data_IF_424798491172
#
_entry.id   IF_424798491172
#
_cell.length_a   1.000
_cell.length_b   1.000
_cell.length_c   1.000
_cell.angle_alpha   90.00
_cell.angle_beta   90.00
_cell.angle_gamma   90.00
#
_symmetry.space_group_name_H-M   'P 1'
#
loop_
_entity.id
_entity.type
_entity.pdbx_description
1 polymer ?
#
# COMPACT_ATOMS: atom_id res chain seq x y z
N UNK A 1 0.71 2.09 -20.16
CA UNK A 1 -0.29 0.96 -20.53
C UNK A 1 -0.41 -0.69 -19.97
N UNK A 2 1.10 -0.99 -20.24
CA UNK A 2 1.39 -2.21 -20.11
C UNK A 2 0.86 -3.04 -18.69
N UNK A 3 1.30 -2.26 -17.83
CA UNK A 3 0.76 -3.03 -15.99
C UNK A 3 -0.75 -2.99 -16.44
N UNK A 4 -1.62 -2.12 -16.91
CA UNK A 4 -3.22 -2.06 -16.80
C UNK A 4 -3.71 -3.79 -17.66
N UNK A 5 -3.15 -4.11 -18.26
CA UNK A 5 -3.41 -5.29 -19.48
C UNK A 5 -3.13 -6.54 -18.50
N UNK A 6 -2.25 -6.95 -17.16
CA UNK A 6 -2.11 -7.11 -16.55
C UNK A 6 -3.14 -7.60 -16.03
N UNK A 7 -3.62 -6.49 -15.51
CA UNK A 7 -5.11 -6.61 -14.51
C UNK A 7 -6.22 -7.79 -15.12
N UNK A 8 -6.28 -7.40 -16.31
CA UNK A 8 -7.34 -7.92 -17.01
C UNK A 8 -7.86 -9.43 -16.94
N UNK A 9 -6.36 -10.11 -16.03
CA UNK A 9 -6.46 -11.49 -16.09
C UNK A 9 -6.82 -12.01 -14.90
N UNK A 10 -7.27 -10.88 -13.76
CA UNK A 10 -7.95 -11.12 -12.59
C UNK A 10 -9.41 -11.07 -12.80
N UNK A 11 -10.17 -12.40 -12.23
CA UNK A 11 -12.10 -12.52 -12.78
C UNK A 11 -12.73 -11.14 -11.48
N UNK A 12 -12.00 -11.39 -10.12
CA UNK A 12 -12.64 -10.64 -9.17
C UNK A 12 -11.70 -9.90 -8.25
N UNK A 13 -12.34 -9.23 -7.93
CA UNK A 13 -11.70 -8.15 -6.87
C UNK A 13 -12.36 -8.13 -5.61
N UNK A 14 -11.50 -7.62 -4.71
CA UNK A 14 -12.24 -7.59 -3.48
C UNK A 14 -11.27 -6.41 -2.59
N UNK A 15 -12.18 -5.52 -2.04
CA UNK A 15 -11.16 -4.92 -0.77
C UNK A 15 -11.05 -5.62 0.23
N UNK A 16 -9.12 -4.73 0.58
CA UNK A 16 -8.44 -5.62 1.38
C UNK A 16 -8.44 -4.86 2.83
N UNK A 17 -8.40 -3.91 2.29
CA UNK A 17 -8.62 -2.88 3.52
C UNK A 17 -9.07 -1.23 3.08
N UNK A 18 -8.99 -0.19 3.94
CA UNK A 18 -8.91 1.07 3.95
C UNK A 18 -8.83 1.97 5.07
N UNK A 19 -8.01 3.18 4.84
CA UNK A 19 -7.59 3.53 5.94
C UNK A 19 -7.34 5.18 5.79
N UNK A 20 -7.22 6.26 6.77
CA UNK A 20 -7.37 7.66 6.28
C UNK A 20 -6.23 8.27 7.45
N UNK A 21 -5.49 8.62 6.81
CA UNK A 21 -4.02 9.29 7.33
C UNK A 21 -3.83 10.79 7.24
N UNK A 22 -3.79 11.49 8.70
CA UNK A 22 -3.57 13.00 8.27
C UNK A 22 -2.04 13.10 8.03
N UNK A 23 -1.28 13.93 7.14
CA UNK A 23 0.35 13.55 6.92
C UNK A 23 0.40 15.54 7.04
N UNK A 24 1.62 16.11 7.76
CA UNK A 24 2.06 16.76 8.01
C UNK A 24 2.81 17.40 6.12
N UNK A 25 2.59 18.21 6.13
CA UNK A 25 3.68 18.84 4.71
C UNK A 25 4.74 18.45 4.46
N UNK A 26 5.33 17.86 3.65
CA UNK A 26 6.90 17.57 3.63
C UNK A 26 7.74 16.52 4.66
N UNK A 27 6.33 15.68 5.18
CA UNK A 27 6.82 14.65 6.68
C UNK A 27 6.16 13.54 6.39
N UNK A 28 7.02 12.75 6.64
CA UNK A 28 7.01 11.12 6.29
C UNK A 28 5.76 10.96 7.58
N UNK A 29 4.61 9.99 6.79
CA UNK A 29 3.73 9.54 7.57
C UNK A 29 3.67 7.90 7.15
N UNK A 30 3.48 6.99 8.40
CA UNK A 30 3.15 5.57 8.28
C UNK A 30 2.40 5.10 9.19
N UNK A 31 1.69 4.24 8.07
CA UNK A 31 -0.03 3.46 8.40
C UNK A 31 0.81 1.80 8.26
N UNK A 32 -0.14 0.66 9.07
CA UNK A 32 0.23 -0.70 8.98
C UNK A 32 -1.33 -0.95 8.79
N UNK A 33 -1.44 -1.77 7.87
CA UNK A 33 -3.06 -2.57 7.69
C UNK A 33 -2.59 -4.01 6.73
N UNK A 34 -3.86 -4.18 6.59
CA UNK A 34 -3.88 -5.64 6.46
C UNK A 34 -4.30 -6.51 7.99
N UNK A 35 -4.84 -8.25 7.63
CA UNK A 35 -4.39 -9.19 8.33
C UNK A 35 -2.89 -9.22 9.06
N UNK A 36 -2.98 -9.18 10.23
CA UNK A 36 -1.82 -9.20 11.26
C UNK A 36 -0.36 -8.11 11.00
N UNK A 37 -0.75 -6.83 10.42
CA UNK A 37 -0.20 -5.93 9.90
C UNK A 37 0.89 -6.34 8.95
N UNK A 38 0.75 -7.13 7.99
CA UNK A 38 1.61 -7.54 6.69
C UNK A 38 1.75 -6.47 5.98
N UNK A 39 1.46 -5.26 5.98
CA UNK A 39 1.55 -4.33 5.18
C UNK A 39 1.89 -2.96 5.86
N UNK A 40 2.82 -2.11 5.08
CA UNK A 40 2.86 -0.90 5.55
C UNK A 40 3.44 0.15 4.33
N UNK A 41 2.40 0.84 4.85
CA UNK A 41 2.74 2.58 3.77
C UNK A 41 3.50 3.31 3.64
N UNK A 42 4.53 3.80 3.47
CA UNK A 42 4.54 5.20 3.83
C UNK A 42 4.40 6.50 3.01
N UNK A 43 4.33 7.41 3.31
CA UNK A 43 3.08 8.64 2.62
C UNK A 43 4.45 9.72 2.82
N UNK A 44 4.56 10.42 1.98
CA UNK A 44 5.37 11.68 2.04
C UNK A 44 4.67 13.26 0.32
N UNK A 45 3.57 13.63 1.16
CA UNK A 45 3.10 14.68 0.58
C UNK A 45 4.34 16.26 0.63
N UNK A 46 4.37 17.10 -0.32
CA UNK A 46 4.62 17.83 -0.75
C UNK A 46 3.66 18.53 -1.13
N UNK A 47 2.60 19.97 -1.07
CA UNK A 47 1.76 20.89 -1.86
C UNK A 47 2.54 21.87 -2.21
N UNK A 48 2.12 22.55 -3.30
CA UNK A 48 2.52 23.27 -4.22
C UNK A 48 1.34 24.01 -4.76
N UNK A 49 1.13 25.00 -4.37
CA UNK A 49 0.08 26.28 -4.96
C UNK A 49 0.59 26.37 -6.41
N UNK A 50 0.23 26.34 -7.40
CA UNK A 50 0.17 26.75 -8.80
C UNK A 50 -1.16 27.42 -9.68
N UNK A 51 -1.20 28.36 -9.88
CA UNK A 51 -2.34 29.27 -10.90
C UNK A 51 -3.85 28.90 -10.17
N UNK A 52 -3.43 28.99 -8.99
CA UNK A 52 -5.12 28.64 -8.28
C UNK A 52 -5.74 27.40 -8.18
N UNK A 53 -4.52 26.49 -8.31
CA UNK A 53 -4.81 24.76 -7.73
C UNK A 53 -3.60 24.32 -6.77
N UNK A 54 -4.40 23.61 -5.54
CA UNK A 54 -3.65 23.17 -4.82
C UNK A 54 -3.37 21.77 -4.96
N UNK A 55 -2.02 21.23 -5.08
CA UNK A 55 -1.73 19.83 -5.95
C UNK A 55 -0.78 19.28 -4.99
N UNK A 56 -0.54 18.57 -4.57
CA UNK A 56 -0.44 17.29 -3.60
C UNK A 56 0.75 16.64 -4.62
N UNK A 57 2.12 16.96 -4.25
CA UNK A 57 3.18 15.91 -4.88
C UNK A 57 3.47 14.49 -3.87
N UNK A 58 2.88 13.51 -4.35
CA UNK A 58 2.88 12.74 -2.92
C UNK A 58 3.81 11.54 -3.56
N UNK A 59 4.72 11.31 -2.32
CA UNK A 59 5.72 10.17 -2.57
C UNK A 59 5.10 8.55 -2.05
N UNK A 60 5.09 7.69 -2.21
CA UNK A 60 4.41 6.48 -1.82
C UNK A 60 5.17 5.03 -1.52
N UNK A 61 5.27 4.61 -0.33
CA UNK A 61 6.19 3.05 -0.53
C UNK A 61 5.23 2.47 -0.19
N UNK A 62 4.82 1.30 -0.55
CA UNK A 62 4.02 -0.12 0.21
C UNK A 62 4.75 -1.15 0.15
N UNK A 63 5.43 -1.73 1.71
CA UNK A 63 5.71 -2.88 1.66
C UNK A 63 4.87 -3.85 2.06
N UNK A 64 5.43 -5.07 2.17
CA UNK A 64 4.66 -6.44 2.43
C UNK A 64 5.59 -6.97 3.92
N UNK A 65 5.35 -7.13 5.25
CA UNK A 65 6.51 -7.70 6.09
C UNK A 65 5.45 -9.34 6.05
N UNK A 66 6.83 -10.18 6.39
CA UNK A 66 6.65 -11.49 5.90
C UNK A 66 6.61 -11.83 7.21
N UNK A 67 5.46 -12.50 7.90
CA UNK A 67 4.79 -12.97 8.93
C UNK A 67 5.21 -14.70 8.54
N UNK A 68 5.65 -15.31 9.73
CA UNK A 68 5.11 -16.95 9.57
C UNK A 68 4.59 -17.33 11.11
N UNK A 69 3.71 -18.39 10.67
CA UNK A 69 3.31 -18.93 11.41
C UNK A 69 4.26 -20.00 12.23
N UNK A 70 4.62 -19.99 13.56
CA UNK A 70 5.67 -21.24 14.16
C UNK A 70 4.42 -21.64 15.34
N UNK A 71 4.10 -23.12 15.05
CA UNK A 71 3.56 -23.47 15.43
C UNK A 71 4.52 -23.68 16.96
N UNK A 72 4.48 -24.02 18.59
CA UNK A 72 4.80 -24.18 19.60
C UNK A 72 3.69 -24.33 20.31
N UNK A 73 4.05 -25.59 20.97
CA UNK A 73 3.16 -25.92 21.59
C UNK A 73 1.24 -26.50 21.25
N UNK A 74 1.06 -27.04 20.14
CA UNK A 74 -0.15 -26.68 19.86
C UNK A 74 -0.69 -25.51 19.64
N UNK A 75 -0.21 -24.05 19.67
CA UNK A 75 -0.81 -22.78 19.82
C UNK A 75 -0.08 -22.54 18.72
N UNK A 76 -0.88 -21.65 17.50
CA UNK A 76 -0.01 -20.93 16.66
C UNK A 76 -0.02 -19.40 17.09
N UNK A 77 1.33 -19.35 16.82
CA UNK A 77 1.84 -18.13 17.35
C UNK A 77 2.77 -17.16 15.72
N UNK A 78 2.02 -16.03 15.76
CA UNK A 78 2.49 -15.70 14.44
C UNK A 78 3.67 -14.42 14.85
N UNK A 79 4.95 -14.72 14.09
CA UNK A 79 5.97 -13.93 14.61
C UNK A 79 6.28 -13.43 13.27
N UNK A 80 7.10 -12.20 13.48
CA UNK A 80 7.30 -11.00 13.01
C UNK A 80 9.24 -12.14 12.87
N UNK A 81 9.19 -12.63 11.02
CA UNK A 81 10.61 -12.96 11.06
C UNK A 81 11.52 -11.45 10.67
N UNK A 82 12.05 -10.75 11.19
CA UNK A 82 13.25 -10.16 10.83
C UNK A 82 13.42 -9.88 9.45
N UNK A 83 12.96 -10.21 8.39
CA UNK A 83 13.31 -10.11 6.95
C UNK A 83 13.13 -8.68 6.37
N UNK A 84 14.30 -8.14 5.94
CA UNK A 84 14.00 -7.15 5.01
C UNK A 84 12.87 -6.76 4.55
N UNK A 85 11.71 -5.47 4.62
CA UNK A 85 10.26 -5.53 4.14
C UNK A 85 10.52 -5.42 2.61
N UNK A 86 9.78 -6.38 2.35
CA UNK A 86 9.27 -6.21 0.54
C UNK A 86 9.01 -5.24 -0.08
N UNK A 87 9.41 -4.55 -0.89
CA UNK A 87 9.11 -3.80 -1.12
C UNK A 87 7.71 -4.32 -2.72
N UNK A 88 6.09 -3.33 -2.59
CA UNK A 88 5.54 -4.28 -3.09
C UNK A 88 5.01 -2.63 -4.65
N UNK A 89 5.20 -1.35 -3.95
CA UNK A 89 5.15 -0.26 -5.01
C UNK A 89 5.67 0.37 -4.66
N UNK A 90 6.59 1.48 -5.17
CA UNK A 90 7.73 2.61 -5.07
C UNK A 90 7.06 3.56 -5.85
N UNK A 91 6.31 4.84 -6.07
CA UNK A 91 6.17 5.84 -6.64
C UNK A 91 5.71 6.74 -6.29
N UNK A 92 6.23 8.04 -6.98
CA UNK A 92 6.03 9.45 -6.84
C UNK A 92 4.79 9.47 -7.93
N UNK A 93 3.07 10.56 -7.29
CA UNK A 93 2.67 10.90 -8.18
C UNK A 93 1.96 12.39 -8.07
N UNK A 94 1.80 12.53 -8.76
CA UNK A 94 1.00 14.26 -8.64
C UNK A 94 -0.72 14.17 -8.41
N UNK A 95 -1.56 14.85 -7.47
CA UNK A 95 -2.85 15.12 -7.33
C UNK A 95 -2.86 16.26 -7.57
N UNK A 96 -4.05 16.49 -7.90
CA UNK A 96 -5.18 17.70 -7.15
C UNK A 96 -5.69 17.50 -5.99
N UNK A 97 -5.94 18.56 -5.31
CA UNK A 97 -6.72 18.03 -4.24
C UNK A 97 -8.05 17.59 -3.99
N UNK A 98 -8.33 16.71 -3.72
CA UNK A 98 -9.59 15.81 -3.57
C UNK A 98 -10.01 14.67 -5.31
N UNK A 99 -8.53 14.81 -5.46
CA UNK A 99 -8.56 13.79 -6.53
C UNK A 99 -8.44 12.34 -6.47
N UNK A 100 -8.73 11.72 -6.79
CA UNK A 100 -8.11 9.63 -6.05
C UNK A 100 -7.48 9.10 -8.00
N UNK A 101 -6.30 8.54 -7.69
CA UNK A 101 -5.44 8.04 -8.33
C UNK A 101 -4.91 6.55 -7.83
N UNK A 102 -4.92 6.11 -8.77
CA UNK A 102 -4.10 4.19 -8.62
C UNK A 102 -2.92 4.92 -8.85
N UNK A 103 -2.47 4.19 -7.53
CA UNK A 103 -0.57 4.53 -7.50
C UNK A 103 -0.13 3.34 -7.60
N UNK A 104 -0.48 1.73 -8.05
CA UNK A 104 0.13 1.03 -8.78
C UNK A 104 -0.46 -0.40 -8.61
N UNK A 105 0.38 -1.20 -9.17
CA UNK A 105 -0.48 -2.63 -8.53
C UNK A 105 0.56 -3.77 -8.40
N UNK A 106 0.73 -4.74 -7.67
CA UNK A 106 1.78 -5.36 -7.31
C UNK A 106 1.56 -7.00 -6.97
N UNK A 107 2.03 -7.83 -7.48
CA UNK A 107 1.68 -9.30 -6.75
C UNK A 107 2.10 -9.24 -5.49
N UNK A 108 1.07 -10.20 -4.50
CA UNK A 108 1.85 -11.00 -3.17
C UNK A 108 2.54 -11.43 -2.74
N UNK A 109 3.85 -11.79 -2.32
CA UNK A 109 4.51 -12.79 -2.06
C UNK A 109 3.78 -13.97 -1.02
N UNK A 110 3.94 -15.11 -1.14
CA UNK A 110 3.43 -16.02 -0.68
C UNK A 110 3.76 -16.38 0.57
N UNK A 111 3.10 -16.79 1.58
CA UNK A 111 3.57 -17.16 2.90
C UNK A 111 3.33 -18.94 2.76
N UNK A 112 4.81 -19.59 3.06
CA UNK A 112 4.41 -20.52 2.93
C UNK A 112 3.46 -22.24 3.70
N UNK A 113 2.30 -21.67 4.35
CA UNK A 113 0.98 -22.83 4.56
C UNK A 113 0.20 -22.50 3.88
N UNK A 114 0.04 -21.44 2.83
CA UNK A 114 -1.21 -21.44 1.75
C UNK A 114 -1.02 -21.96 0.34
N UNK A 115 -2.34 -22.15 0.15
CA UNK A 115 -2.20 -22.66 -1.26
C UNK A 115 -1.37 -21.51 -2.39
N UNK A 116 -1.27 -22.05 -3.25
CA UNK A 116 -0.58 -20.80 -4.38
C UNK A 116 -1.66 -20.06 -4.58
N UNK A 117 -1.73 -18.72 -3.83
CA UNK A 117 -2.36 -17.50 -4.27
C UNK A 117 -1.93 -16.87 -4.96
N UNK A 118 -2.86 -16.86 -6.20
CA UNK A 118 -2.22 -15.54 -7.54
C UNK A 118 -2.62 -14.46 -7.20
N UNK A 119 -2.48 -13.62 -6.16
CA UNK A 119 -3.41 -12.12 -5.69
C UNK A 119 -2.59 -11.07 -6.09
N UNK A 120 -3.48 -9.99 -7.05
CA UNK A 120 -2.86 -8.85 -7.08
C UNK A 120 -2.71 -8.26 -6.20
N UNK A 121 -2.77 -7.10 -5.42
CA UNK A 121 -2.77 -5.89 -4.80
C UNK A 121 -2.96 -4.30 -5.66
N UNK A 122 -3.74 -4.11 -5.39
CA UNK A 122 -4.20 -2.51 -6.25
C UNK A 122 -3.67 -1.39 -5.45
N UNK A 123 -3.37 -0.41 -5.08
CA UNK A 123 -3.40 0.51 -4.33
C UNK A 123 -3.89 1.85 -4.46
N UNK A 124 -4.86 2.85 -4.05
CA UNK A 124 -5.57 3.70 -4.51
C UNK A 124 -5.44 4.61 -3.39
N UNK A 125 -5.27 5.91 -3.94
CA UNK A 125 -5.19 6.64 -2.90
C UNK A 125 -6.06 8.47 -3.68
N UNK A 126 -6.41 8.75 -2.25
CA UNK A 126 -7.25 9.73 -2.72
C UNK A 126 -6.67 10.87 -1.61
N UNK A 127 -6.52 11.81 -2.20
CA UNK A 127 -6.21 13.12 -1.55
C UNK A 127 -6.67 14.31 -1.10
N UNK A 128 -6.94 15.22 -0.08
CA UNK A 128 -7.41 16.18 0.42
C UNK A 128 -6.78 17.31 1.39
N UNK A 129 -6.14 18.40 0.92
CA UNK A 129 -5.60 19.20 1.62
C UNK A 129 -6.57 19.76 2.31
N UNK A 130 -6.73 20.30 3.81
CA UNK A 130 -7.35 20.78 4.90
C UNK A 130 -7.01 22.41 5.30
N UNK A 131 -7.87 22.94 4.84
CA UNK A 131 -7.16 24.46 4.48
C UNK A 131 -7.45 25.13 6.85
#
# INVERSE_FOLDING_TARGET
MREFQKLLRYKNYQLLDSAMVRALDGEYSQINFGPNNQFTLYLKPKVSEEASQVNINLQVNLNQIKVQEVLSNNQIAWINISTSPLSLISSQLYLKSKDRAVVGTSRLEQHSSSPVNNKGLILIITGKVLD
#
